data_IF_536546812090
#
_entry.id   IF_536546812090
#
_cell.length_a   1.000
_cell.length_b   1.000
_cell.length_c   1.000
_cell.angle_alpha   90.00
_cell.angle_beta   90.00
_cell.angle_gamma   90.00
#
_symmetry.space_group_name_H-M   'P 1'
#
loop_
_entity.id
_entity.type
_entity.pdbx_description
1 polymer ?
#
# COMPACT_ATOMS: atom_id res chain seq x y z
N UNK A 1 19.76 -12.66 -23.86
CA UNK A 1 18.27 -12.00 -24.62
C UNK A 1 18.62 -10.55 -24.30
N UNK A 2 18.17 -9.98 -25.55
CA UNK A 2 18.50 -8.20 -26.47
C UNK A 2 17.36 -7.91 -25.50
N UNK A 3 17.89 -7.01 -24.79
CA UNK A 3 17.04 -5.67 -23.50
C UNK A 3 17.19 -4.87 -24.10
N UNK A 4 15.46 -4.34 -24.29
CA UNK A 4 14.74 -3.33 -25.01
C UNK A 4 14.91 -2.25 -23.61
N UNK A 5 15.37 -0.59 -23.92
CA UNK A 5 15.21 0.15 -23.27
C UNK A 5 13.78 0.56 -22.63
N UNK A 6 13.19 -0.32 -23.42
CA UNK A 6 11.51 0.42 -23.35
C UNK A 6 10.82 -0.11 -21.54
N UNK A 7 11.47 -1.55 -21.79
CA UNK A 7 11.03 -1.93 -20.78
C UNK A 7 11.16 -1.34 -19.17
N UNK A 8 12.52 -0.50 -19.08
CA UNK A 8 12.61 0.13 -18.23
C UNK A 8 12.10 1.35 -17.53
N UNK A 9 11.82 2.17 -18.44
CA UNK A 9 10.73 2.99 -18.37
C UNK A 9 9.47 2.59 -17.89
N UNK A 10 8.73 1.91 -18.59
CA UNK A 10 7.55 1.24 -18.17
C UNK A 10 7.45 0.65 -16.94
N UNK A 11 8.91 -0.13 -16.33
CA UNK A 11 8.80 -0.12 -15.03
C UNK A 11 8.90 1.07 -14.02
N UNK A 12 9.58 2.07 -14.16
CA UNK A 12 9.57 3.34 -13.61
C UNK A 12 8.23 4.08 -13.27
N UNK A 13 7.54 3.56 -14.27
CA UNK A 13 6.53 4.73 -14.21
C UNK A 13 5.30 3.72 -13.56
N UNK A 14 5.25 2.64 -13.50
CA UNK A 14 4.55 1.86 -13.17
C UNK A 14 4.62 1.97 -11.54
N UNK A 15 6.07 1.57 -11.16
CA UNK A 15 6.32 2.08 -9.80
C UNK A 15 5.93 3.39 -9.04
N UNK A 16 6.45 4.57 -9.93
CA UNK A 16 6.14 6.06 -9.13
C UNK A 16 4.69 6.00 -9.39
N UNK A 17 3.54 5.31 -10.34
CA UNK A 17 2.35 5.15 -10.13
C UNK A 17 1.83 4.24 -8.96
N UNK A 18 2.35 3.26 -8.40
CA UNK A 18 2.09 2.51 -6.80
C UNK A 18 3.01 3.76 -5.93
N UNK A 19 3.59 4.24 -6.26
CA UNK A 19 4.28 5.41 -4.76
C UNK A 19 3.28 6.28 -4.54
N UNK A 20 2.66 6.90 -5.49
CA UNK A 20 1.60 7.75 -5.65
C UNK A 20 0.06 7.66 -5.14
N UNK A 21 -0.29 6.18 -5.65
CA UNK A 21 -1.23 6.14 -5.35
C UNK A 21 -0.94 5.74 -3.37
N UNK A 22 -0.37 4.62 -2.97
CA UNK A 22 0.05 4.66 -1.55
C UNK A 22 -0.12 5.94 -0.90
N UNK A 23 0.81 7.01 -1.73
CA UNK A 23 1.52 8.60 -1.27
C UNK A 23 0.01 8.55 -1.07
N UNK A 24 -1.20 8.74 -1.28
CA UNK A 24 -2.58 9.06 -1.88
C UNK A 24 -3.30 8.74 -0.89
N UNK A 25 -3.23 7.28 -0.21
CA UNK A 25 -3.85 6.39 0.93
C UNK A 25 -3.16 6.86 1.76
N UNK A 26 -2.18 7.10 1.79
CA UNK A 26 -1.43 7.39 3.72
C UNK A 26 -2.13 8.68 3.65
N UNK A 27 -1.94 9.64 3.10
CA UNK A 27 -2.76 10.79 3.00
C UNK A 27 -4.20 10.70 3.46
N UNK A 28 -4.71 10.20 2.61
CA UNK A 28 -6.18 10.58 3.12
C UNK A 28 -6.20 9.28 4.56
N UNK A 29 -5.83 8.23 4.57
CA UNK A 29 -5.91 7.63 5.73
C UNK A 29 -5.15 8.12 6.82
N UNK A 30 -4.28 9.10 6.99
CA UNK A 30 -3.29 9.65 8.24
C UNK A 30 -4.36 10.51 8.83
N UNK A 31 -4.89 11.75 8.74
CA UNK A 31 -6.01 12.34 9.06
C UNK A 31 -7.17 11.22 9.80
N UNK A 32 -8.00 10.09 9.17
CA UNK A 32 -8.30 9.41 10.05
C UNK A 32 -8.25 8.82 11.08
N UNK A 33 -6.76 8.01 11.27
CA UNK A 33 -6.25 7.31 11.57
C UNK A 33 -6.03 8.49 13.19
N UNK A 34 -5.52 9.30 12.52
CA UNK A 34 -5.06 10.48 13.63
C UNK A 34 -6.43 11.31 14.77
N UNK A 35 -7.56 11.36 13.98
CA UNK A 35 -8.74 11.73 14.91
C UNK A 35 -9.29 11.04 15.59
N UNK A 36 -8.93 9.62 14.98
CA UNK A 36 -9.40 8.01 15.91
C UNK A 36 -8.36 7.87 16.83
N UNK A 37 -7.10 8.25 16.42
CA UNK A 37 -6.20 8.06 18.00
C UNK A 37 -6.49 9.15 19.08
N UNK A 38 -6.55 10.84 18.75
CA UNK A 38 -6.96 11.86 19.26
C UNK A 38 -8.67 12.00 19.93
N UNK A 39 -9.49 11.68 19.06
CA UNK A 39 -10.94 11.67 19.65
C UNK A 39 -11.57 9.90 19.85
N UNK A 40 -10.96 9.31 20.80
CA UNK A 40 -11.87 7.87 21.31
C UNK A 40 -12.71 8.23 22.10
N UNK A 41 -13.93 6.75 20.97
CA UNK A 41 -15.29 7.76 21.71
C UNK A 41 -16.08 7.72 20.11
N UNK A 42 -15.85 8.99 19.50
CA UNK A 42 -17.20 9.37 18.39
C UNK A 42 -16.95 9.27 17.71
N UNK A 43 -18.12 8.69 16.97
CA UNK A 43 -18.70 8.43 15.86
C UNK A 43 -18.09 9.28 14.63
N UNK A 44 -17.10 8.78 14.00
CA UNK A 44 -16.53 9.35 12.92
C UNK A 44 -17.36 9.15 11.72
N UNK A 45 -17.90 10.24 10.94
CA UNK A 45 -18.80 10.19 9.65
C UNK A 45 -17.79 10.60 8.55
N UNK A 46 -16.91 9.10 8.37
CA UNK A 46 -16.08 8.96 7.04
C UNK A 46 -16.78 9.38 6.10
N UNK A 47 -16.54 10.59 5.47
CA UNK A 47 -17.55 11.08 4.00
C UNK A 47 -17.22 9.82 2.84
N UNK A 48 -18.53 9.79 2.53
CA UNK A 48 -18.45 8.48 1.03
C UNK A 48 -17.40 8.90 0.07
N UNK A 49 -17.25 10.16 -0.01
CA UNK A 49 -15.92 10.31 -1.22
C UNK A 49 -14.34 10.15 -0.30
N UNK A 50 -14.46 9.96 0.78
CA UNK A 50 -13.18 9.94 1.28
C UNK A 50 -13.43 8.21 0.72
N UNK A 51 -14.32 6.97 1.55
CA UNK A 51 -14.26 5.72 1.11
C UNK A 51 -14.43 5.36 -0.51
N UNK A 52 -15.09 6.42 -1.41
CA UNK A 52 -14.83 5.98 -2.46
C UNK A 52 -13.38 6.09 -3.04
N UNK A 53 -12.24 7.26 -2.96
CA UNK A 53 -11.38 7.79 -3.14
C UNK A 53 -10.26 6.68 -2.37
N UNK A 54 -10.64 5.83 -1.15
CA UNK A 54 -9.41 4.76 -1.00
C UNK A 54 -9.90 3.18 -1.34
N UNK A 55 -11.22 3.21 -1.67
CA UNK A 55 -11.57 1.94 -2.35
C UNK A 55 -10.41 2.23 -4.08
N UNK A 56 -10.81 3.71 -4.57
CA UNK A 56 -10.50 3.87 -6.58
C UNK A 56 -8.64 3.83 -6.12
N UNK A 57 -7.93 4.48 -4.63
CA UNK A 57 -6.43 4.10 -4.86
C UNK A 57 -6.28 2.76 -5.01
N UNK A 58 -7.03 1.72 -3.89
CA UNK A 58 -6.97 0.13 -3.67
C UNK A 58 -6.69 -0.49 -5.08
N UNK A 59 -7.79 -0.56 -5.67
CA UNK A 59 -8.17 -1.01 -6.80
C UNK A 59 -6.98 -0.38 -7.88
N UNK A 60 -6.28 0.78 -7.82
CA UNK A 60 -5.24 1.76 -9.04
C UNK A 60 -4.16 0.97 -8.48
N UNK A 61 -3.36 0.81 -7.13
CA UNK A 61 -2.59 0.09 -6.43
C UNK A 61 -2.66 -1.51 -7.42
N UNK A 62 -3.86 -2.39 -7.00
CA UNK A 62 -3.62 -3.49 -7.39
C UNK A 62 -3.70 -3.87 -8.95
N UNK A 63 -3.95 -2.78 -9.97
CA UNK A 63 -4.40 -3.06 -11.13
C UNK A 63 -2.79 -2.83 -11.47
N UNK A 64 -1.90 -1.33 -11.20
CA UNK A 64 -1.02 -1.04 -11.41
C UNK A 64 0.24 -2.54 -10.90
N UNK A 65 0.41 -2.76 -9.63
CA UNK A 65 0.71 -4.12 -9.25
C UNK A 65 0.30 -5.22 -10.36
N UNK A 66 -0.80 -6.28 -10.72
CA UNK A 66 -1.08 -7.17 -11.43
C UNK A 66 -0.07 -6.83 -13.14
N UNK A 67 -0.45 -5.61 -13.54
CA UNK A 67 -0.07 -5.15 -14.91
C UNK A 67 1.61 -5.33 -14.95
N UNK A 68 2.07 -4.48 -13.75
CA UNK A 68 3.45 -5.16 -13.16
C UNK A 68 3.62 -6.46 -13.39
N UNK A 69 3.58 -7.46 -12.65
CA UNK A 69 3.64 -8.63 -12.52
C UNK A 69 3.58 -9.54 -14.09
N UNK A 70 2.18 -8.85 -14.77
CA UNK A 70 2.04 -10.15 -15.76
C UNK A 70 3.00 -9.26 -17.47
N UNK A 71 3.50 -8.28 -17.20
CA UNK A 71 3.93 -7.78 -19.00
C UNK A 71 5.58 -7.10 -18.20
N UNK A 72 5.94 -6.55 -16.80
CA UNK A 72 7.62 -6.10 -16.90
C UNK A 72 8.07 -6.96 -15.95
N UNK A 73 8.67 -7.28 -16.16
CA UNK A 73 10.66 -7.78 -15.40
C UNK A 73 11.01 -6.97 -14.45
N UNK A 74 11.54 -7.10 -13.42
CA UNK A 74 11.94 -6.03 -12.12
C UNK A 74 13.35 -5.82 -12.80
N UNK A 75 13.63 -4.47 -13.01
CA UNK A 75 14.66 -3.90 -13.43
C UNK A 75 15.40 -2.68 -12.66
N UNK A 76 16.77 -3.16 -11.84
CA UNK A 76 16.92 -2.63 -11.61
C UNK A 76 17.48 -0.75 -12.25
N UNK A 77 17.01 0.42 -11.55
CA UNK A 77 17.83 1.33 -11.71
C UNK A 77 18.77 2.32 -11.53
N UNK A 78 19.27 1.75 -10.47
CA UNK A 78 20.68 1.34 -9.72
C UNK A 78 21.38 0.77 -9.13
N UNK A 79 22.60 0.71 -8.94
CA UNK A 79 23.42 -0.23 -8.07
C UNK A 79 23.87 0.75 -6.75
N UNK A 80 23.20 0.85 -5.84
CA UNK A 80 23.43 1.25 -4.74
C UNK A 80 23.08 0.55 -3.29
N UNK A 81 24.01 0.03 -2.64
CA UNK A 81 23.52 -0.17 -1.57
C UNK A 81 22.52 0.38 -0.66
N UNK A 82 22.86 2.02 -0.28
CA UNK A 82 22.29 2.57 0.67
C UNK A 82 20.70 3.24 0.06
N UNK A 83 20.70 3.05 -1.50
CA UNK A 83 19.01 3.15 -2.03
C UNK A 83 18.55 1.52 -1.41
N UNK A 84 19.00 0.35 -2.06
CA UNK A 84 18.36 -0.87 -1.18
C UNK A 84 18.02 -0.69 -0.09
N UNK A 85 18.72 -0.40 1.04
CA UNK A 85 18.74 -0.37 2.23
C UNK A 85 17.51 0.47 2.47
N UNK A 86 17.49 1.79 1.99
CA UNK A 86 16.40 2.54 2.08
C UNK A 86 14.87 2.16 1.47
N UNK A 87 15.05 1.27 0.68
CA UNK A 87 14.09 0.58 0.04
C UNK A 87 13.37 -0.56 1.23
N UNK A 88 14.34 -1.23 1.55
CA UNK A 88 13.72 -2.31 2.72
C UNK A 88 13.56 -1.83 3.64
N UNK A 89 13.90 -0.54 4.43
CA UNK A 89 13.43 0.19 5.24
C UNK A 89 12.35 0.58 5.20
N UNK A 90 11.50 1.02 3.91
CA UNK A 90 10.17 1.89 3.51
C UNK A 90 9.15 0.48 3.19
N UNK A 91 10.09 -0.34 2.71
CA UNK A 91 8.98 -1.97 2.62
C UNK A 91 8.36 -2.05 4.28
N UNK A 92 9.45 -1.95 5.67
CA UNK A 92 8.53 -2.84 6.55
C UNK A 92 8.44 -1.53 6.77
N UNK A 93 8.38 0.06 7.15
CA UNK A 93 7.45 0.73 7.34
C UNK A 93 5.93 1.04 6.63
N UNK A 94 5.86 0.52 5.63
CA UNK A 94 4.46 0.22 4.78
C UNK A 94 3.67 -0.86 5.54
N UNK A 95 4.26 -2.11 5.93
CA UNK A 95 3.87 -3.01 6.47
C UNK A 95 3.52 -2.64 7.65
N UNK A 96 4.32 -2.07 8.67
CA UNK A 96 4.10 -1.57 10.28
C UNK A 96 2.58 -0.71 10.26
N UNK A 97 3.05 0.35 9.12
CA UNK A 97 1.85 1.17 9.49
C UNK A 97 0.22 0.51 8.94
N UNK A 98 0.50 -0.35 8.23
CA UNK A 98 -0.96 -1.12 7.92
C UNK A 98 -1.42 -1.68 8.75
N UNK A 99 -0.86 -2.61 10.10
CA UNK A 99 -1.07 -3.12 10.80
C UNK A 99 -1.57 -2.13 11.80
N UNK A 100 -0.97 -1.11 12.48
CA UNK A 100 -0.87 -0.01 13.34
C UNK A 100 -2.34 0.86 12.74
N UNK A 101 -2.78 0.62 11.55
CA UNK A 101 -4.28 1.43 11.08
C UNK A 101 -5.08 0.47 11.33
N UNK A 102 -4.61 -0.87 11.12
CA UNK A 102 -5.71 -2.19 11.03
C UNK A 102 -6.02 -2.12 12.37
N UNK A 103 -5.15 -2.38 13.52
CA UNK A 103 -5.06 -2.20 14.93
C UNK A 103 -6.39 -1.38 15.31
N UNK A 104 -5.77 0.40 14.95
CA UNK A 104 -6.68 1.30 15.35
C UNK A 104 -8.07 1.19 15.46
N UNK A 105 -8.39 0.74 13.76
CA UNK A 105 -9.71 0.53 13.89
C UNK A 105 -10.33 -0.24 14.14
N UNK A 106 -10.22 -1.62 14.37
CA UNK A 106 -11.07 -2.99 14.65
C UNK A 106 -10.70 -2.93 16.08
N UNK A 107 -10.21 -2.57 17.28
CA UNK A 107 -10.59 -1.73 18.84
C UNK A 107 -11.36 -0.82 18.59
N UNK A 108 -11.81 -0.38 18.08
CA UNK A 108 -12.93 0.74 18.21
C UNK A 108 -14.21 0.40 17.52
N UNK A 109 -14.32 -0.46 17.15
CA UNK A 109 -15.29 -1.24 16.31
C UNK A 109 -16.41 -2.44 17.22
N UNK A 110 -15.65 -2.30 18.49
CA UNK A 110 -16.12 -3.42 19.49
C UNK A 110 -17.56 -2.20 20.03
N UNK A 111 -17.42 -0.86 20.76
CA UNK A 111 -18.45 -0.18 21.53
C UNK A 111 -20.35 -0.20 20.67
N UNK A 112 -19.76 -0.37 19.43
CA UNK A 112 -21.17 0.14 18.79
C UNK A 112 -21.92 -1.20 18.50
N UNK A 113 -22.18 -2.04 19.66
CA UNK A 113 -23.49 -3.06 19.93
C UNK A 113 -24.47 -2.59 20.61
N UNK A 114 -24.84 -0.81 20.46
CA UNK A 114 -25.71 -0.39 20.95
C UNK A 114 -27.06 -0.65 19.88
N UNK A 115 -26.52 -0.42 18.81
CA UNK A 115 -27.48 -1.01 17.37
C UNK A 115 -26.93 -1.36 16.18
N UNK A 116 -27.24 -2.71 16.43
CA UNK A 116 -26.51 -3.42 15.42
C UNK A 116 -26.56 -3.23 13.71
N UNK A 117 -25.57 -3.02 13.16
CA UNK A 117 -25.64 -2.98 11.76
C UNK A 117 -25.93 -3.78 10.96
N UNK A 118 -26.47 -4.00 9.86
CA UNK A 118 -26.57 -4.66 9.39
C UNK A 118 -25.56 -5.79 8.99
N UNK A 119 -25.44 -6.70 8.83
CA UNK A 119 -24.53 -7.77 8.83
C UNK A 119 -23.81 -7.51 7.69
N UNK A 120 -23.89 -7.29 6.77
CA UNK A 120 -23.41 -6.65 5.33
C UNK A 120 -22.52 -5.25 5.24
N UNK A 121 -22.62 -4.54 6.05
CA UNK A 121 -21.79 -3.06 6.19
C UNK A 121 -20.43 -3.32 6.65
N UNK A 122 -20.85 -4.61 8.34
CA UNK A 122 -19.63 -4.70 8.90
C UNK A 122 -18.20 -5.91 7.37
N UNK A 123 -19.65 -6.37 7.30
CA UNK A 123 -18.75 -7.40 5.75
C UNK A 123 -17.79 -6.15 4.75
N UNK A 124 -18.34 -6.00 3.90
CA UNK A 124 -18.02 -4.75 3.24
C UNK A 124 -16.60 -3.61 3.57
N UNK A 125 -17.13 -3.37 5.34
CA UNK A 125 -15.82 -2.45 6.01
C UNK A 125 -14.94 -3.66 5.71
N UNK A 126 -14.89 -4.72 6.65
CA UNK A 126 -13.96 -5.89 6.74
C UNK A 126 -13.03 -6.02 5.26
N UNK A 127 -14.08 -6.28 4.49
CA UNK A 127 -13.45 -6.67 2.77
C UNK A 127 -12.58 -5.41 2.66
N UNK A 128 -13.07 -4.35 2.48
CA UNK A 128 -12.86 -2.71 2.33
C UNK A 128 -11.07 -2.69 2.88
N UNK A 129 -11.03 -3.02 4.04
CA UNK A 129 -9.75 -2.88 5.30
C UNK A 129 -8.80 -4.18 4.72
N UNK A 130 -9.40 -5.23 4.21
CA UNK A 130 -8.56 -6.18 3.91
C UNK A 130 -8.16 -5.94 2.53
N UNK A 131 -8.58 -5.99 1.73
CA UNK A 131 -8.26 -5.55 0.38
C UNK A 131 -7.09 -4.16 0.19
N UNK A 132 -7.27 -3.21 1.45
CA UNK A 132 -6.35 -1.87 1.14
C UNK A 132 -4.70 -2.83 1.93
N UNK A 133 -4.85 -3.56 2.79
CA UNK A 133 -3.79 -4.33 3.71
C UNK A 133 -2.92 -5.17 2.59
N UNK A 134 -3.59 -5.76 1.74
CA UNK A 134 -3.28 -7.01 0.71
C UNK A 134 -2.68 -5.58 -0.38
N UNK A 135 -3.37 -4.56 -0.87
CA UNK A 135 -2.21 -3.82 -1.85
C UNK A 135 -1.27 -3.17 -0.77
N UNK A 136 -0.94 -2.72 0.41
CA UNK A 136 -0.14 -2.45 0.94
C UNK A 136 1.05 -3.58 0.71
N UNK A 137 0.74 -4.81 1.57
CA UNK A 137 1.48 -5.70 1.25
C UNK A 137 2.10 -6.03 -0.19
N UNK A 138 1.40 -6.05 -0.91
CA UNK A 138 1.88 -6.10 -2.51
C UNK A 138 2.61 -4.87 -2.97
N UNK A 139 2.52 -3.45 -2.33
CA UNK A 139 3.73 -2.85 -2.78
C UNK A 139 5.01 -2.87 -1.62
N UNK A 140 4.90 -3.41 -0.62
CA UNK A 140 5.55 -4.04 0.08
C UNK A 140 6.96 -4.98 -0.64
N UNK A 141 6.18 -6.17 -0.85
CA UNK A 141 6.84 -6.85 -1.84
C UNK A 141 7.69 -6.28 -3.01
N UNK A 142 6.94 -5.83 -3.67
CA UNK A 142 7.06 -4.79 -4.74
C UNK A 142 8.77 -4.08 -4.36
N UNK A 143 8.91 -3.28 -3.23
CA UNK A 143 10.23 -1.94 -2.56
C UNK A 143 10.86 -3.37 -2.60
N UNK A 144 10.73 -4.47 -1.94
CA UNK A 144 11.36 -5.73 -1.03
C UNK A 144 11.72 -6.13 -2.74
N UNK A 145 11.57 -6.64 -3.73
CA UNK A 145 12.15 -7.03 -4.91
C UNK A 145 12.99 -5.89 -5.82
N UNK A 146 12.76 -4.62 -5.70
CA UNK A 146 13.69 -3.50 -5.92
C UNK A 146 14.59 -3.46 -5.43
N UNK A 147 14.79 -3.53 -4.17
CA UNK A 147 15.87 -3.48 -3.30
C UNK A 147 17.01 -4.78 -3.15
N UNK A 148 16.48 -5.74 -3.67
CA UNK A 148 17.13 -6.41 -4.06
C UNK A 148 17.56 -6.70 -5.19
N UNK A 149 16.91 -6.38 -6.39
CA UNK A 149 17.45 -5.80 -7.53
C UNK A 149 18.28 -4.94 -7.77
N UNK A 150 18.73 -3.92 -6.97
CA UNK A 150 19.52 -2.90 -6.40
C UNK A 150 20.88 -3.35 -6.13
N UNK A 151 20.47 -4.17 -5.02
CA UNK A 151 21.77 -4.42 -4.18
C UNK A 151 22.65 -5.63 -4.83
N UNK A 152 22.46 -6.31 -5.89
CA UNK A 152 22.39 -7.16 -6.88
C UNK A 152 24.06 -6.64 -7.30
N UNK A 153 25.40 -7.53 -6.84
CA UNK A 153 26.31 -6.83 -7.22
C UNK A 153 26.51 -7.46 -8.84
N UNK A 154 27.42 -6.57 -9.81
CA UNK A 154 27.99 -6.49 -10.84
C UNK A 154 29.47 -7.40 -9.79
N UNK A 155 29.55 -8.80 -10.28
CA UNK A 155 30.57 -9.58 -9.82
C UNK A 155 31.32 -9.71 -11.06
N UNK A 156 32.30 -9.20 -11.26
CA UNK A 156 33.31 -9.49 -12.38
C UNK A 156 33.07 -11.53 -12.28
N UNK A 157 33.04 -11.89 -12.60
CA UNK A 157 33.62 -13.46 -13.76
C UNK A 157 34.84 -13.16 -14.09
#
# INVERSE_FOLDING_TARGET
>A
MVVRPRDGTVYAILLAAQTLAVGFLLWTVFPIFYSVVTHLGERQDVSWSSLLGLAAGTVLLQACYWARIRWVTVRAPCHSLFVAHLVFFSARLSFLFGGAFFSAIFFRHLPALGSVPPFWEIFIRAISIGAMLFGLFCYSLELERLGRAIEEPTLPV
#
